data_IF_022370165999
#
_entry.id   IF_022370165999
#
_cell.length_a   1.000
_cell.length_b   1.000
_cell.length_c   1.000
_cell.angle_alpha   90.00
_cell.angle_beta   90.00
_cell.angle_gamma   90.00
#
_symmetry.space_group_name_H-M   'P 1'
#
loop_
_entity.id
_entity.type
_entity.pdbx_description
1 polymer ?
#
# COMPACT_ATOMS: atom_id res chain seq x y z
N UNK A 1 12.96 -24.94 -19.41
CA UNK A 1 12.80 -25.20 -17.42
C UNK A 1 13.57 -23.82 -17.53
N UNK A 2 12.76 -22.24 -17.51
CA UNK A 2 14.50 -21.41 -17.18
C UNK A 2 14.69 -21.60 -15.75
N UNK A 3 15.94 -21.27 -15.62
CA UNK A 3 16.57 -21.17 -14.53
C UNK A 3 16.57 -20.05 -13.80
N UNK A 4 15.52 -20.05 -12.25
CA UNK A 4 15.27 -19.05 -11.34
C UNK A 4 16.16 -18.77 -10.08
N UNK A 5 17.40 -18.94 -10.54
CA UNK A 5 18.33 -18.94 -9.39
C UNK A 5 18.86 -17.11 -9.32
N UNK A 6 18.68 -16.51 -10.38
CA UNK A 6 19.32 -15.01 -10.63
C UNK A 6 17.99 -14.41 -9.96
N UNK A 7 16.75 -15.26 -9.91
CA UNK A 7 15.79 -13.85 -8.86
C UNK A 7 15.82 -13.08 -7.71
N UNK A 8 15.98 -12.09 -7.30
CA UNK A 8 16.27 -11.36 -6.29
C UNK A 8 14.93 -10.89 -5.27
N UNK A 9 13.83 -11.85 -5.27
CA UNK A 9 12.63 -11.31 -4.94
C UNK A 9 12.69 -11.14 -3.65
N UNK A 10 13.56 -12.08 -3.04
CA UNK A 10 13.77 -11.75 -0.80
C UNK A 10 14.85 -10.91 -0.64
N UNK A 11 15.65 -10.21 -1.91
CA UNK A 11 17.11 -9.41 -1.12
C UNK A 11 15.87 -7.75 -0.96
N UNK A 12 16.28 -7.34 -0.23
CA UNK A 12 16.50 -5.78 0.37
C UNK A 12 15.80 -5.22 -0.41
N UNK A 13 15.18 -4.00 -0.64
CA UNK A 13 14.99 -3.16 -1.91
C UNK A 13 14.86 -0.95 -1.08
N UNK A 14 15.81 -0.15 -0.98
CA UNK A 14 15.89 0.86 -1.27
C UNK A 14 14.53 1.69 -2.11
N UNK A 15 13.98 2.24 -1.35
CA UNK A 15 12.79 2.89 -2.09
C UNK A 15 13.18 4.40 -1.39
N UNK A 16 13.81 5.14 -2.02
CA UNK A 16 13.80 6.40 -1.24
C UNK A 16 15.13 6.78 -0.23
N UNK A 17 14.93 7.96 0.00
CA UNK A 17 16.42 8.02 1.25
C UNK A 17 16.41 7.32 2.76
N UNK A 18 14.81 7.26 3.34
CA UNK A 18 14.43 6.75 4.44
C UNK A 18 13.33 5.70 4.42
N UNK A 19 13.47 4.73 3.22
CA UNK A 19 12.42 3.70 3.42
C UNK A 19 13.26 2.84 2.33
N UNK A 20 13.70 1.05 3.26
CA UNK A 20 13.85 0.31 2.84
C UNK A 20 13.06 -0.89 2.96
N UNK A 21 12.51 -1.81 2.40
CA UNK A 21 11.58 -2.71 2.34
C UNK A 21 12.73 -4.04 2.02
N UNK A 22 11.97 -5.13 3.09
CA UNK A 22 12.85 -6.40 3.41
C UNK A 22 12.68 -7.02 2.28
N UNK A 23 11.64 -6.50 1.12
CA UNK A 23 11.60 -7.79 -0.04
C UNK A 23 11.13 -6.75 -1.27
N UNK A 24 10.87 -7.22 -2.70
CA UNK A 24 10.90 -5.93 -3.42
C UNK A 24 8.57 -6.69 -3.57
N UNK A 25 8.69 -7.68 -2.84
CA UNK A 25 7.04 -7.50 -3.22
C UNK A 25 6.16 -6.99 -2.48
N UNK A 26 5.04 -5.98 -3.15
CA UNK A 26 4.17 -5.05 -2.85
C UNK A 26 2.72 -5.41 -3.35
N UNK A 27 2.14 -5.05 -2.00
CA UNK A 27 0.55 -5.70 -2.64
C UNK A 27 0.11 -4.32 -3.27
N UNK A 28 -0.76 -4.17 -4.50
CA UNK A 28 -1.27 -3.12 -5.03
C UNK A 28 -2.21 -2.73 -4.65
N UNK A 29 -3.44 -1.64 -4.86
CA UNK A 29 -4.61 -1.09 -4.32
C UNK A 29 -5.64 -2.51 -4.64
N UNK A 30 -5.77 -2.13 -3.23
CA UNK A 30 -7.47 -3.36 -3.64
C UNK A 30 -8.06 -3.18 -1.83
N UNK A 31 -9.11 -3.20 -2.24
CA UNK A 31 -10.17 -2.50 -1.10
C UNK A 31 -9.21 -3.10 0.19
N UNK A 32 -9.07 -4.46 0.43
CA UNK A 32 -8.94 -5.13 1.54
C UNK A 32 -7.61 -5.86 1.82
N UNK A 33 -6.50 -5.36 1.72
CA UNK A 33 -5.19 -6.02 1.23
C UNK A 33 -4.71 -6.37 2.74
N UNK A 34 -3.64 -6.98 2.40
CA UNK A 34 -2.79 -8.00 3.69
C UNK A 34 -1.34 -7.86 3.16
N UNK A 35 -0.18 -7.53 3.10
CA UNK A 35 1.15 -8.11 2.99
C UNK A 35 2.06 -7.17 3.84
N UNK A 36 3.86 -7.65 3.60
CA UNK A 36 4.85 -7.19 4.07
C UNK A 36 5.05 -5.72 3.66
N UNK A 37 4.66 -5.05 2.49
CA UNK A 37 4.37 -3.99 2.13
C UNK A 37 3.29 -3.54 1.41
N UNK A 38 2.14 -2.74 2.08
CA UNK A 38 0.78 -2.20 1.54
C UNK A 38 0.89 -0.91 1.13
N UNK A 39 0.32 -1.00 -0.21
CA UNK A 39 -0.57 0.01 -0.71
C UNK A 39 -1.55 0.20 -0.35
N UNK A 40 -2.33 1.84 0.11
CA UNK A 40 -3.54 1.51 0.74
C UNK A 40 -4.54 1.45 -0.68
N UNK A 41 -5.78 1.26 -0.55
CA UNK A 41 -6.45 1.65 -1.53
C UNK A 41 -6.80 2.51 -1.83
N UNK A 42 -7.54 2.65 -3.15
CA UNK A 42 -8.20 4.05 -3.30
C UNK A 42 -9.21 4.62 -1.67
N UNK A 43 -8.44 6.16 -1.47
CA UNK A 43 -8.78 6.45 -0.70
C UNK A 43 -8.81 8.02 -0.83
N UNK A 44 -10.56 8.10 -0.97
CA UNK A 44 -10.98 10.07 -1.02
C UNK A 44 -10.26 10.94 -0.32
N UNK A 45 -9.60 12.00 -0.80
CA UNK A 45 -8.94 13.17 -0.14
C UNK A 45 -10.20 14.47 -0.06
N UNK A 46 -11.57 14.05 -0.66
CA UNK A 46 -12.31 15.01 -0.29
C UNK A 46 -13.34 14.08 -0.11
N UNK A 47 -14.74 15.07 -0.48
CA UNK A 47 -16.06 14.48 0.01
C UNK A 47 -16.52 14.54 -1.35
N UNK A 48 -16.44 14.72 -2.69
CA UNK A 48 -16.34 14.97 -3.72
C UNK A 48 -16.05 14.19 -4.77
N UNK A 49 -14.89 13.54 -4.47
CA UNK A 49 -14.14 11.89 -4.99
C UNK A 49 -14.74 10.45 -4.62
N UNK A 50 -16.14 10.58 -3.97
CA UNK A 50 -16.69 9.65 -3.66
C UNK A 50 -17.35 8.76 -4.85
N UNK A 51 -16.63 7.45 -5.14
CA UNK A 51 -17.61 7.36 -6.46
C UNK A 51 -17.73 5.62 -6.13
N UNK A 52 -17.39 5.65 -4.94
CA UNK A 52 -17.82 3.71 -4.44
C UNK A 52 -18.43 3.87 -3.38
N UNK A 53 -19.74 3.08 -2.86
CA UNK A 53 -19.80 3.15 -1.39
C UNK A 53 -18.78 2.65 0.13
N UNK A 54 -18.61 2.81 0.49
CA UNK A 54 -17.51 2.22 1.91
C UNK A 54 -16.13 2.39 1.46
N UNK A 55 -15.87 3.39 0.56
CA UNK A 55 -14.24 3.41 0.16
C UNK A 55 -13.78 4.19 1.61
N UNK A 56 -12.77 4.14 1.82
CA UNK A 56 -11.90 4.69 2.64
C UNK A 56 -11.79 6.13 2.33
N UNK A 57 -11.37 7.09 3.61
CA UNK A 57 -11.37 8.40 3.09
C UNK A 57 -9.71 9.08 4.33
N UNK A 58 -9.65 10.58 3.96
CA UNK A 58 -8.24 10.79 4.40
C UNK A 58 -8.77 12.36 4.26
N UNK A 59 -9.65 12.84 4.80
CA UNK A 59 -9.89 14.35 4.65
C UNK A 59 -10.82 14.94 5.85
N UNK A 60 -10.68 14.00 6.95
CA UNK A 60 -11.20 14.65 8.27
C UNK A 60 -10.44 14.17 9.56
N UNK A 61 -10.05 14.87 10.35
CA UNK A 61 -9.38 14.00 11.73
C UNK A 61 -9.76 12.42 12.11
N UNK A 62 -11.29 12.42 12.19
CA UNK A 62 -11.67 11.17 12.31
C UNK A 62 -11.22 10.31 11.58
N UNK A 63 -11.08 10.45 10.26
CA UNK A 63 -10.60 9.56 9.01
C UNK A 63 -9.18 9.19 9.48
N UNK A 64 -7.81 10.29 9.63
CA UNK A 64 -6.85 10.10 10.00
C UNK A 64 -6.40 9.17 11.19
N UNK A 65 -7.32 9.30 12.28
CA UNK A 65 -7.10 8.91 13.27
C UNK A 65 -7.70 7.62 13.52
N UNK A 66 -8.89 7.07 12.44
CA UNK A 66 -9.16 5.44 11.76
C UNK A 66 -8.35 4.85 11.85
N UNK A 67 -7.11 6.14 11.02
CA UNK A 67 -5.99 4.96 9.77
C UNK A 67 -4.53 4.83 10.99
N UNK A 68 -4.51 5.74 11.65
CA UNK A 68 -3.41 5.81 12.55
C UNK A 68 -3.59 4.52 13.70
N UNK A 69 -2.86 3.05 13.80
CA UNK A 69 -2.58 2.34 14.84
C UNK A 69 -1.13 2.67 15.62
#
# INVERSE_FOLDING_TARGET
MVSTTAYKLFTPLKLGENLELKNPIVFGPLTRGRAGMIISEGTGVSEQEYGWHHAAACYTDVHMRAGSV
#
